data_IF_040061664245
#
_entry.id   IF_040061664245
#
_cell.length_a   1.000
_cell.length_b   1.000
_cell.length_c   1.000
_cell.angle_alpha   90.00
_cell.angle_beta   90.00
_cell.angle_gamma   90.00
#
_symmetry.space_group_name_H-M   'P 1'
#
loop_
_entity.id
_entity.type
_entity.pdbx_description
1 polymer ?
#
# COMPACT_ATOMS: atom_id res chain seq x y z
N UNK A 1 6.38 -30.85 14.90
CA UNK A 1 7.65 -30.02 14.60
C UNK A 1 7.52 -29.57 13.00
N UNK A 2 6.76 -29.97 12.58
CA UNK A 2 6.86 -30.21 10.68
C UNK A 2 6.33 -28.50 10.05
N UNK A 3 4.94 -28.55 11.10
CA UNK A 3 4.52 -27.20 10.45
C UNK A 3 5.17 -26.29 10.88
N UNK A 4 6.07 -25.81 11.72
CA UNK A 4 6.94 -24.93 12.21
C UNK A 4 7.78 -24.63 10.99
N UNK A 5 8.64 -25.45 10.26
CA UNK A 5 9.37 -25.39 9.39
C UNK A 5 8.44 -24.95 8.41
N UNK A 6 7.70 -25.56 7.57
CA UNK A 6 6.70 -25.10 6.64
C UNK A 6 6.48 -23.71 6.57
N UNK A 7 6.36 -22.87 7.92
CA UNK A 7 6.03 -21.03 8.41
C UNK A 7 7.51 -20.87 8.48
N UNK A 8 8.09 -21.13 8.23
CA UNK A 8 9.30 -20.21 8.66
C UNK A 8 9.79 -20.33 6.69
N UNK A 9 10.03 -21.20 5.96
CA UNK A 9 10.06 -21.58 4.73
C UNK A 9 9.75 -20.66 3.99
N UNK A 10 8.26 -20.24 4.28
CA UNK A 10 6.87 -19.55 3.60
C UNK A 10 7.19 -18.24 4.01
N UNK A 11 7.78 -17.67 5.52
CA UNK A 11 8.19 -16.38 5.72
C UNK A 11 9.35 -16.03 5.44
N UNK A 12 10.55 -17.11 4.88
CA UNK A 12 11.54 -16.74 4.37
C UNK A 12 11.27 -16.86 2.90
N UNK A 13 10.67 -16.73 2.37
CA UNK A 13 10.47 -16.80 1.06
C UNK A 13 9.39 -15.48 0.74
N UNK A 14 8.54 -15.42 1.89
CA UNK A 14 7.78 -13.65 1.29
C UNK A 14 8.97 -12.70 1.93
N UNK A 15 9.43 -12.73 2.91
CA UNK A 15 10.68 -11.74 3.00
C UNK A 15 12.18 -11.76 2.22
N UNK A 16 12.42 -13.05 1.31
CA UNK A 16 12.78 -12.67 0.29
C UNK A 16 12.60 -12.38 -1.35
N UNK A 17 10.88 -12.46 -1.53
CA UNK A 17 10.50 -11.96 -2.47
C UNK A 17 9.68 -10.35 -2.80
N UNK A 18 9.78 -10.43 -1.27
CA UNK A 18 9.91 -8.47 -0.45
C UNK A 18 11.36 -7.62 -0.42
N UNK A 19 12.22 -8.40 -0.75
CA UNK A 19 13.53 -8.30 -0.49
C UNK A 19 13.98 -8.15 -2.39
N UNK A 20 13.30 -8.70 -3.18
CA UNK A 20 13.38 -9.08 -4.75
C UNK A 20 12.51 -7.80 -4.78
N UNK A 21 11.21 -7.67 -4.45
CA UNK A 21 10.65 -6.44 -4.87
C UNK A 21 10.79 -5.00 -4.88
N UNK A 22 11.71 -5.18 -3.50
CA UNK A 22 12.41 -4.13 -2.94
C UNK A 22 13.43 -3.40 -4.34
N UNK A 23 14.24 -4.43 -3.91
CA UNK A 23 15.63 -4.71 -4.98
C UNK A 23 15.20 -4.41 -6.68
N UNK A 24 13.79 -4.76 -6.96
CA UNK A 24 13.69 -3.73 -8.15
C UNK A 24 13.11 -2.52 -8.33
N UNK A 25 11.99 -2.38 -7.34
CA UNK A 25 12.09 -1.06 -7.12
C UNK A 25 12.97 -0.26 -6.83
N UNK A 26 14.20 -0.09 -6.27
CA UNK A 26 15.65 0.29 -6.10
C UNK A 26 16.21 0.69 -7.37
N UNK A 27 15.78 -0.14 -8.13
CA UNK A 27 16.78 -0.61 -9.69
C UNK A 27 16.25 0.86 -10.53
N UNK A 28 15.25 1.51 -10.39
CA UNK A 28 14.30 2.39 -10.86
C UNK A 28 13.89 3.86 -10.48
N UNK A 29 14.46 3.72 -8.88
CA UNK A 29 14.70 5.26 -8.35
C UNK A 29 15.84 5.76 -8.89
N UNK A 30 15.40 7.11 -9.74
CA UNK A 30 16.61 8.28 -9.52
C UNK A 30 17.39 8.29 -8.35
N UNK A 31 18.23 8.19 -8.28
CA UNK A 31 19.04 8.55 -6.84
C UNK A 31 19.34 10.00 -6.93
N UNK A 32 18.49 10.58 -5.99
CA UNK A 32 18.57 12.13 -5.94
C UNK A 32 19.87 12.62 -5.70
N UNK A 33 21.25 11.85 -4.63
CA UNK A 33 22.60 12.37 -4.65
C UNK A 33 23.54 10.90 -5.37
N UNK A 34 24.66 10.98 -5.61
CA UNK A 34 25.64 9.93 -5.85
C UNK A 34 27.37 10.13 -5.21
N UNK A 35 27.92 9.55 -4.65
CA UNK A 35 28.76 10.02 -4.32
C UNK A 35 30.52 8.88 -4.88
N UNK A 36 31.46 9.34 -5.67
CA UNK A 36 32.58 8.69 -5.63
C UNK A 36 33.56 9.82 -4.74
N UNK A 37 34.29 8.49 -4.14
CA UNK A 37 35.87 9.24 -3.19
C UNK A 37 36.73 8.37 -3.47
N UNK A 38 37.66 9.19 -4.14
CA UNK A 38 39.18 8.75 -4.42
C UNK A 38 40.16 9.42 -3.58
N UNK A 39 40.76 9.11 -2.60
CA UNK A 39 41.43 9.21 -1.57
C UNK A 39 42.48 8.35 -1.00
N UNK A 40 43.44 8.61 -0.56
CA UNK A 40 44.48 7.97 -0.30
C UNK A 40 44.94 7.96 0.95
N UNK A 41 43.98 8.81 2.19
CA UNK A 41 43.81 8.65 3.63
C UNK A 41 42.26 8.12 4.26
N UNK A 42 42.62 7.33 5.02
CA UNK A 42 41.31 6.47 6.06
C UNK A 42 40.18 7.14 5.68
N UNK A 43 40.54 8.47 6.38
CA UNK A 43 39.60 9.13 7.28
C UNK A 43 38.84 9.39 5.87
N UNK A 44 39.03 9.81 4.75
CA UNK A 44 38.05 10.77 3.82
C UNK A 44 37.56 9.71 2.59
N UNK A 45 36.85 8.40 3.40
CA UNK A 45 36.23 7.45 2.32
C UNK A 45 34.71 7.73 2.35
N UNK A 46 34.52 6.77 1.30
CA UNK A 46 32.49 7.02 1.25
C UNK A 46 32.11 6.43 2.56
N UNK A 47 32.76 5.62 3.17
CA UNK A 47 31.60 5.21 4.35
C UNK A 47 31.89 6.35 5.82
N UNK A 48 33.03 6.87 5.57
CA UNK A 48 32.94 8.38 6.98
C UNK A 48 31.73 9.46 6.05
N UNK A 49 32.25 9.80 4.58
CA UNK A 49 31.65 10.82 3.98
C UNK A 49 29.53 10.88 4.00
N UNK A 50 29.34 9.48 3.17
CA UNK A 50 28.11 9.31 3.02
C UNK A 50 27.15 9.35 4.07
N UNK A 51 27.58 9.01 4.94
CA UNK A 51 25.88 8.93 5.81
C UNK A 51 25.94 10.54 6.71
N UNK A 52 27.09 11.48 6.35
CA UNK A 52 26.85 12.44 7.16
C UNK A 52 26.39 13.54 6.25
N UNK A 53 26.74 13.24 4.56
CA UNK A 53 26.20 13.76 3.63
C UNK A 53 24.50 13.50 3.32
N UNK A 54 24.37 12.74 3.92
CA UNK A 54 22.70 11.88 3.89
C UNK A 54 21.94 12.72 4.76
N UNK A 55 22.44 13.08 6.26
CA UNK A 55 21.89 13.33 7.01
C UNK A 55 21.68 15.04 6.40
N UNK A 56 22.87 15.88 6.35
CA UNK A 56 22.92 16.71 5.97
C UNK A 56 22.12 17.22 4.65
N UNK A 57 21.76 16.51 3.61
CA UNK A 57 21.24 16.51 2.44
C UNK A 57 19.54 16.05 2.74
N UNK A 58 18.91 15.59 3.52
CA UNK A 58 17.87 14.92 3.98
C UNK A 58 17.43 13.97 2.92
N UNK A 59 18.73 13.41 2.39
CA UNK A 59 18.31 12.21 1.26
C UNK A 59 19.26 11.19 1.18
N UNK A 60 19.15 10.10 1.17
CA UNK A 60 20.37 8.78 0.68
C UNK A 60 21.33 8.77 -0.33
N UNK A 61 22.47 9.63 0.20
CA UNK A 61 23.26 9.45 -0.59
C UNK A 61 24.27 7.95 -1.31
N UNK A 62 23.96 7.88 -2.50
CA UNK A 62 24.37 6.17 -2.79
C UNK A 62 25.60 6.35 -3.43
N UNK A 63 26.40 4.92 -3.64
CA UNK A 63 27.68 4.86 -4.64
C UNK A 63 27.37 5.33 -6.08
N UNK A 64 28.29 6.09 -6.39
CA UNK A 64 28.54 6.23 -8.00
C UNK A 64 28.69 4.83 -8.64
N UNK A 65 27.93 4.10 -9.40
CA UNK A 65 27.86 3.32 -10.13
C UNK A 65 27.94 3.15 -11.77
N UNK A 66 28.45 3.00 -12.68
CA UNK A 66 28.19 3.16 -13.97
C UNK A 66 26.86 2.42 -14.53
N UNK A 67 26.13 3.68 -14.97
CA UNK A 67 24.76 3.50 -15.44
C UNK A 67 23.52 3.48 -14.29
N UNK A 68 23.62 4.35 -13.18
CA UNK A 68 23.03 4.87 -12.17
C UNK A 68 22.65 6.39 -12.87
N UNK A 69 21.70 6.47 -12.90
CA UNK A 69 21.40 8.26 -12.84
C UNK A 69 21.01 8.50 -11.66
N UNK A 70 21.46 9.87 -11.77
CA UNK A 70 21.16 11.00 -10.35
C UNK A 70 21.12 12.14 -10.53
N UNK A 71 20.39 13.12 -9.49
CA UNK A 71 19.92 15.05 -9.85
C UNK A 71 21.68 15.28 -9.93
N UNK A 72 22.69 15.19 -8.73
CA UNK A 72 23.52 15.37 -8.65
C UNK A 72 24.36 14.43 -7.91
N UNK A 73 25.36 14.32 -8.84
CA UNK A 73 27.07 13.19 -8.71
C UNK A 73 28.25 14.15 -8.43
N UNK A 74 28.73 13.65 -6.90
CA UNK A 74 29.48 14.21 -6.53
C UNK A 74 30.91 13.10 -6.37
N UNK A 75 31.89 14.18 -6.50
CA UNK A 75 33.35 13.28 -6.72
C UNK A 75 34.37 14.37 -5.40
N UNK A 76 34.67 13.19 -4.57
CA UNK A 76 35.68 13.74 -3.74
C UNK A 76 37.21 12.91 -4.16
N UNK A 77 37.86 14.14 -4.48
CA UNK A 77 39.75 13.76 -4.62
C UNK A 77 40.23 14.12 -3.61
N UNK A 78 40.87 13.40 -2.83
CA UNK A 78 42.37 13.75 -1.53
C UNK A 78 43.55 13.32 -2.18
N UNK A 79 44.57 13.92 -1.79
CA UNK A 79 46.08 13.14 -1.62
C UNK A 79 46.51 14.11 -0.38
N UNK A 80 47.21 13.17 0.35
CA UNK A 80 47.75 13.48 1.45
C UNK A 80 49.05 14.01 1.43
N UNK A 81 49.52 13.74 0.42
CA UNK A 81 50.56 13.66 0.15
C UNK A 81 51.07 15.33 -0.61
N UNK A 82 50.06 16.27 -1.39
CA UNK A 82 49.86 17.36 -2.07
C UNK A 82 49.06 18.22 -0.94
N UNK A 83 48.32 17.84 -0.36
CA UNK A 83 47.30 18.32 0.72
C UNK A 83 46.40 19.08 -0.17
N UNK A 84 46.09 18.24 -1.48
CA UNK A 84 44.99 18.53 -2.09
C UNK A 84 43.56 18.07 -1.83
N UNK A 85 42.58 18.93 -1.52
CA UNK A 85 41.06 18.13 -2.10
C UNK A 85 40.64 19.23 -3.01
N UNK A 86 39.86 18.25 -3.92
CA UNK A 86 39.04 18.31 -5.06
C UNK A 86 37.62 17.96 -4.70
N UNK A 87 36.70 19.15 -4.79
CA UNK A 87 34.89 18.31 -4.72
C UNK A 87 34.18 18.79 -5.76
N UNK A 88 34.09 18.05 -6.47
CA UNK A 88 33.36 18.32 -8.12
C UNK A 88 32.23 17.62 -8.12
N UNK A 89 30.87 18.52 -8.20
CA UNK A 89 29.16 18.34 -8.08
C UNK A 89 28.96 18.51 -9.88
N UNK A 90 28.51 17.14 -10.62
CA UNK A 90 27.57 17.21 -11.30
C UNK A 90 26.09 17.16 -11.95
N UNK A 91 25.36 17.87 -11.80
CA UNK A 91 24.27 17.91 -12.42
C UNK A 91 23.77 17.14 -13.44
N UNK A 92 23.13 16.77 -13.82
CA UNK A 92 22.29 16.16 -14.97
C UNK A 92 21.75 16.96 -16.39
N UNK A 93 21.83 18.34 -16.24
CA UNK A 93 21.66 18.97 -16.97
C UNK A 93 22.95 19.60 -17.58
N UNK A 94 24.23 19.22 -17.25
CA UNK A 94 25.37 19.57 -18.04
C UNK A 94 26.12 20.87 -17.40
N UNK A 95 26.10 21.19 -15.98
CA UNK A 95 26.49 22.68 -14.86
C UNK A 95 27.52 21.53 -14.16
N UNK A 96 28.72 21.84 -14.08
CA UNK A 96 29.78 20.92 -13.30
C UNK A 96 30.21 21.69 -12.82
N UNK A 97 30.19 21.64 -11.28
CA UNK A 97 31.31 22.92 -10.16
C UNK A 97 32.08 22.12 -9.80
N UNK A 98 33.35 22.76 -9.84
CA UNK A 98 34.64 21.90 -9.09
C UNK A 98 35.30 23.05 -8.60
N UNK A 99 35.58 22.46 -7.59
CA UNK A 99 36.72 23.11 -6.37
C UNK A 99 38.06 22.54 -5.36
N UNK A 100 38.75 23.43 -5.83
CA UNK A 100 40.42 22.80 -4.68
C UNK A 100 40.79 23.70 -4.11
N UNK A 101 40.67 22.96 -2.75
CA UNK A 101 41.50 23.06 -1.21
C UNK A 101 42.22 22.80 -0.79
N UNK A 102 42.95 23.74 -0.16
CA UNK A 102 44.58 22.74 0.60
C UNK A 102 44.37 22.98 1.63
N UNK A 103 44.39 22.19 3.02
CA UNK A 103 43.76 21.86 4.09
C UNK A 103 44.97 22.58 4.59
N UNK A 104 44.96 23.72 6.22
CA UNK A 104 46.30 23.99 6.91
C UNK A 104 46.75 22.74 7.21
N UNK A 105 47.93 23.39 7.99
CA UNK A 105 49.08 22.62 8.53
C UNK A 105 48.94 21.99 10.07
N UNK A 106 48.19 20.95 10.45
CA UNK A 106 48.19 20.89 12.04
C UNK A 106 47.33 19.67 12.01
N UNK A 107 46.49 19.27 11.09
CA UNK A 107 45.42 18.46 11.89
C UNK A 107 44.98 17.55 10.74
N UNK A 108 45.55 17.04 9.82
CA UNK A 108 45.32 16.25 8.29
C UNK A 108 44.43 15.57 8.04
N UNK A 109 43.88 14.81 8.95
CA UNK A 109 42.35 13.58 8.71
C UNK A 109 41.26 14.87 8.86
N UNK A 110 40.92 14.57 10.21
CA UNK A 110 39.88 15.78 10.42
C UNK A 110 39.59 16.75 9.73
N UNK A 111 40.44 17.91 9.54
CA UNK A 111 40.13 18.89 8.92
C UNK A 111 39.76 18.59 7.44
N UNK A 112 40.45 17.94 6.88
CA UNK A 112 40.30 17.48 5.57
C UNK A 112 38.98 16.63 5.33
N UNK A 113 38.41 15.91 5.98
CA UNK A 113 36.96 15.32 6.33
C UNK A 113 36.10 16.57 6.62
N UNK A 114 36.06 17.41 6.79
CA UNK A 114 34.72 18.21 7.56
C UNK A 114 34.65 19.63 6.53
N UNK A 115 35.98 19.64 5.82
CA UNK A 115 36.50 20.52 4.45
C UNK A 115 35.53 19.67 3.17
N UNK A 116 35.66 18.84 3.20
CA UNK A 116 35.28 17.89 2.13
C UNK A 116 34.10 17.71 2.31
N UNK A 117 32.94 17.39 3.55
CA UNK A 117 31.50 16.83 4.20
C UNK A 117 31.14 18.92 3.39
N UNK A 118 31.49 19.58 4.18
CA UNK A 118 31.13 21.14 3.63
C UNK A 118 31.02 21.87 2.49
N UNK A 119 32.28 21.54 1.44
CA UNK A 119 32.23 22.04 0.44
C UNK A 119 31.15 20.54 -0.40
N UNK A 120 31.17 19.37 -0.16
CA UNK A 120 30.40 18.80 -1.07
C UNK A 120 28.86 19.11 -0.99
N UNK A 121 28.23 19.32 0.31
CA UNK A 121 27.18 20.47 0.72
C UNK A 121 27.01 21.56 0.23
N UNK A 122 27.46 22.38 0.31
CA UNK A 122 27.51 23.48 0.02
C UNK A 122 27.63 23.89 -1.41
N UNK A 123 28.25 22.98 -2.38
CA UNK A 123 28.25 22.91 -3.89
C UNK A 123 26.61 21.87 -4.56
N UNK A 124 26.46 21.07 -3.80
CA UNK A 124 25.23 20.45 -3.85
C UNK A 124 23.77 21.37 -3.93
N UNK A 125 24.27 22.34 -2.74
CA UNK A 125 22.71 22.94 -2.13
C UNK A 125 23.16 24.08 -3.17
N UNK A 126 23.93 25.07 -3.17
CA UNK A 126 24.65 26.19 -4.97
C UNK A 126 23.46 25.68 -6.18
N UNK A 127 23.68 24.36 -6.47
CA UNK A 127 23.50 23.73 -7.77
C UNK A 127 21.91 23.71 -7.79
N UNK A 128 21.54 23.34 -6.54
CA UNK A 128 19.81 23.17 -6.09
C UNK A 128 19.28 24.77 -5.92
N UNK A 129 19.85 25.20 -4.92
CA UNK A 129 19.23 27.12 -5.25
C UNK A 129 19.46 27.55 -6.21
N UNK A 130 20.40 27.70 -6.83
CA UNK A 130 20.86 28.07 -8.49
C UNK A 130 19.57 28.12 -9.12
N UNK A 131 18.85 26.97 -9.58
CA UNK A 131 17.64 26.60 -10.36
C UNK A 131 16.70 27.28 -9.33
N UNK A 132 16.83 27.25 -8.18
CA UNK A 132 15.28 27.57 -7.14
C UNK A 132 15.15 29.26 -7.19
N UNK A 133 16.11 29.72 -7.24
CA UNK A 133 16.15 31.06 -7.51
C UNK A 133 15.20 31.98 -8.54
N UNK A 134 15.85 31.06 -9.60
CA UNK A 134 15.15 31.69 -11.02
C UNK A 134 14.09 31.28 -11.53
N UNK A 135 13.24 30.56 -10.30
CA UNK A 135 11.61 30.51 -10.32
C UNK A 135 11.13 31.69 -9.84
N UNK A 136 10.20 32.56 -10.63
CA UNK A 136 9.55 33.83 -10.15
C UNK A 136 8.52 33.09 -8.75
N UNK A 137 8.38 33.86 -7.57
CA UNK A 137 7.44 33.40 -7.09
C UNK A 137 6.18 33.49 -7.16
N UNK A 138 5.07 32.57 -7.02
CA UNK A 138 4.01 31.73 -7.43
C UNK A 138 2.96 33.17 -7.42
N UNK A 139 2.48 34.40 -8.50
CA UNK A 139 1.41 35.03 -8.20
C UNK A 139 -0.29 33.62 -7.85
N UNK A 140 -1.05 35.14 -7.73
CA UNK A 140 -2.16 34.34 -6.80
C UNK A 140 -2.75 34.07 -8.18
N UNK A 141 -3.71 33.53 -7.87
CA UNK A 141 -4.70 32.88 -9.22
C UNK A 141 -5.62 33.70 -10.10
N UNK A 142 -5.23 34.45 -11.18
CA UNK A 142 -6.11 35.18 -11.80
C UNK A 142 -6.40 34.07 -13.36
N UNK A 143 -7.08 33.97 -13.64
CA UNK A 143 -7.90 33.19 -14.81
C UNK A 143 -7.72 33.89 -16.25
N UNK A 144 -6.61 33.55 -16.71
CA UNK A 144 -6.06 33.97 -18.05
C UNK A 144 -6.43 32.55 -19.24
N UNK A 145 -6.67 32.93 -20.45
CA UNK A 145 -6.48 31.78 -21.54
C UNK A 145 -5.80 30.83 -22.16
N UNK A 146 -6.12 30.26 -23.07
CA UNK A 146 -5.27 28.90 -23.43
C UNK A 146 -4.06 28.96 -23.69
N UNK A 147 -3.17 28.84 -23.00
CA UNK A 147 -1.35 28.73 -23.68
C UNK A 147 -1.51 28.03 -24.62
N UNK A 148 -0.79 28.67 -25.46
CA UNK A 148 0.10 27.73 -27.07
C UNK A 148 0.57 26.75 -26.78
N UNK A 149 0.36 25.25 -27.06
CA UNK A 149 1.41 24.05 -26.80
C UNK A 149 2.92 24.11 -27.10
N UNK A 150 3.10 23.73 -25.99
CA UNK A 150 4.77 23.82 -26.18
C UNK A 150 4.73 23.18 -27.52
N UNK A 151 6.15 23.35 -28.44
CA UNK A 151 6.44 22.76 -29.40
C UNK A 151 6.90 20.67 -29.67
N UNK A 152 6.44 20.40 -30.60
CA UNK A 152 6.29 18.92 -30.42
C UNK A 152 7.83 18.41 -30.13
N UNK A 153 8.48 17.77 -28.86
CA UNK A 153 9.11 17.12 -28.80
C UNK A 153 9.65 16.35 -29.81
N UNK A 154 11.47 16.37 -30.19
CA UNK A 154 11.39 15.64 -31.26
C UNK A 154 11.20 14.15 -31.46
N UNK A 155 10.61 13.60 -32.56
CA UNK A 155 10.06 11.92 -31.86
C UNK A 155 10.86 11.37 -31.58
N UNK A 156 11.18 10.59 -30.48
CA UNK A 156 12.10 9.53 -29.88
C UNK A 156 12.51 9.07 -31.77
N UNK A 157 13.90 8.94 -31.01
CA UNK A 157 14.47 7.92 -32.50
C UNK A 157 13.70 6.80 -32.68
N UNK A 158 13.16 6.53 -33.73
CA UNK A 158 12.55 5.37 -34.00
C UNK A 158 13.21 3.83 -33.64
N UNK A 159 12.75 3.60 -32.27
CA UNK A 159 13.48 2.22 -31.59
C UNK A 159 13.52 1.39 -32.55
N UNK A 160 14.42 0.65 -33.00
CA UNK A 160 14.74 -0.35 -34.21
C UNK A 160 14.03 -1.47 -33.74
N UNK A 161 12.79 -1.97 -34.81
CA UNK A 161 12.18 -3.00 -34.07
C UNK A 161 13.15 -4.32 -33.40
N UNK A 162 12.52 -4.92 -32.36
CA UNK A 162 13.19 -6.08 -31.56
C UNK A 162 13.43 -6.55 -32.29
N UNK A 163 14.49 -7.39 -32.55
CA UNK A 163 14.77 -8.90 -33.31
C UNK A 163 13.01 -9.65 -32.53
N UNK A 164 12.31 -10.40 -33.43
CA UNK A 164 11.20 -11.20 -33.68
C UNK A 164 12.14 -12.57 -33.63
N UNK A 165 11.03 -13.27 -32.50
CA UNK A 165 11.58 -15.22 -33.01
C UNK A 165 10.01 -15.86 -32.13
N UNK A 166 9.56 -15.90 -33.43
CA UNK A 166 7.99 -16.49 -33.68
C UNK A 166 7.46 -17.26 -32.26
N UNK A 167 8.45 -18.50 -32.01
CA UNK A 167 8.64 -19.54 -31.49
C UNK A 167 9.42 -19.76 -30.85
N UNK A 168 9.56 -19.48 -29.15
CA UNK A 168 11.21 -19.53 -28.47
C UNK A 168 10.27 -21.32 -27.60
N UNK A 169 11.58 -21.87 -27.22
CA UNK A 169 11.35 -23.45 -26.82
C UNK A 169 12.96 -23.36 -25.90
N UNK A 170 12.61 -23.80 -24.54
CA UNK A 170 13.87 -23.93 -23.77
C UNK A 170 14.11 -24.96 -22.76
N UNK A 171 14.90 -25.65 -21.90
CA UNK A 171 15.18 -25.95 -20.60
C UNK A 171 15.15 -24.60 -19.70
N UNK A 172 15.77 -23.87 -19.78
CA UNK A 172 16.08 -22.96 -18.98
C UNK A 172 16.89 -21.55 -19.60
N UNK A 173 16.27 -20.95 -19.58
CA UNK A 173 17.43 -19.36 -20.23
C UNK A 173 18.62 -19.38 -19.99
N UNK A 174 19.91 -19.65 -20.34
CA UNK A 174 19.57 -19.34 -21.39
C UNK A 174 19.87 -20.63 -22.66
N UNK A 175 20.09 -21.69 -22.07
CA UNK A 175 19.59 -23.48 -22.78
C UNK A 175 18.00 -22.70 -23.28
N UNK A 176 17.86 -22.13 -24.40
CA UNK A 176 16.87 -21.53 -25.17
C UNK A 176 17.01 -21.10 -26.49
N UNK A 177 16.31 -21.50 -27.52
CA UNK A 177 15.90 -21.13 -28.93
C UNK A 177 16.58 -19.56 -29.20
N UNK A 178 16.06 -19.22 -28.06
CA UNK A 178 16.29 -17.31 -27.88
C UNK A 178 16.95 -17.08 -26.90
N UNK A 179 18.32 -17.59 -26.76
CA UNK A 179 19.59 -17.48 -26.23
C UNK A 179 20.67 -16.17 -26.20
N UNK A 180 20.39 -16.22 -27.51
CA UNK A 180 21.66 -14.92 -28.13
C UNK A 180 20.56 -13.88 -28.39
N UNK A 181 19.15 -13.63 -28.20
CA UNK A 181 18.15 -12.70 -28.26
C UNK A 181 17.29 -12.54 -27.22
N UNK A 182 17.37 -12.47 -25.91
CA UNK A 182 17.16 -12.68 -24.69
C UNK A 182 15.88 -11.58 -24.76
N UNK A 183 16.19 -9.96 -25.06
CA UNK A 183 14.95 -9.38 -25.01
C UNK A 183 14.18 -9.27 -26.92
N UNK A 184 14.22 -10.45 -27.42
CA UNK A 184 13.28 -10.45 -28.47
C UNK A 184 11.85 -10.16 -28.12
N UNK A 185 11.45 -10.20 -29.05
CA UNK A 185 9.52 -9.97 -28.98
C UNK A 185 9.52 -11.68 -29.57
N UNK A 186 8.52 -12.24 -28.72
CA UNK A 186 8.13 -13.73 -28.92
C UNK A 186 6.76 -13.70 -28.92
N UNK A 187 5.97 -14.80 -29.89
CA UNK A 187 4.85 -14.98 -29.60
C UNK A 187 4.65 -16.13 -28.91
N UNK A 188 5.01 -16.75 -28.78
CA UNK A 188 5.12 -18.27 -28.08
C UNK A 188 6.09 -18.42 -27.46
N UNK A 189 6.51 -18.87 -26.00
CA UNK A 189 7.30 -19.35 -25.21
C UNK A 189 7.45 -20.39 -24.66
N UNK A 190 7.88 -21.35 -25.12
CA UNK A 190 7.56 -22.88 -24.05
C UNK A 190 8.91 -22.94 -23.25
N UNK A 191 9.18 -22.75 -21.92
CA UNK A 191 10.26 -23.31 -21.16
C UNK A 191 10.27 -24.14 -20.09
N UNK A 192 10.44 -25.18 -20.59
CA UNK A 192 10.29 -26.32 -19.18
C UNK A 192 11.20 -25.95 -17.68
N UNK A 193 11.99 -24.83 -17.05
CA UNK A 193 11.91 -24.82 -16.23
C UNK A 193 12.01 -22.76 -15.72
N UNK A 194 12.45 -22.52 -17.20
CA UNK A 194 13.31 -20.74 -17.06
C UNK A 194 12.71 -20.12 -18.31
N UNK A 195 11.80 -19.09 -17.99
CA UNK A 195 11.67 -18.83 -19.96
C UNK A 195 12.10 -17.05 -19.71
N UNK A 196 12.67 -17.07 -20.63
CA UNK A 196 12.88 -15.39 -20.72
C UNK A 196 12.72 -14.76 -21.85
N UNK A 197 12.20 -13.76 -22.30
CA UNK A 197 11.73 -12.92 -23.00
C UNK A 197 11.92 -11.26 -22.80
N UNK A 198 12.01 -10.76 -24.30
CA UNK A 198 11.68 -9.31 -24.04
C UNK A 198 10.26 -8.81 -23.99
N UNK A 199 9.39 -8.78 -24.88
CA UNK A 199 8.14 -8.93 -25.22
C UNK A 199 7.57 -9.86 -25.53
N UNK A 200 6.36 -10.57 -25.28
CA UNK A 200 5.57 -11.80 -25.41
C UNK A 200 4.25 -10.90 -25.57
N UNK A 201 3.99 -11.94 -26.79
CA UNK A 201 2.48 -11.31 -27.71
C UNK A 201 2.25 -13.07 -27.89
N UNK A 202 0.72 -13.27 -27.07
CA UNK A 202 0.30 -14.48 -26.68
C UNK A 202 0.38 -14.94 -25.76
N UNK A 203 0.96 -16.51 -25.95
CA UNK A 203 1.35 -17.32 -24.58
C UNK A 203 2.86 -17.57 -23.98
N UNK A 204 2.93 -17.64 -23.18
CA UNK A 204 4.49 -18.39 -22.00
C UNK A 204 3.92 -19.37 -21.17
N UNK A 205 4.22 -20.16 -21.87
CA UNK A 205 4.38 -21.24 -20.70
C UNK A 205 5.58 -21.44 -19.79
N UNK A 206 5.76 -21.70 -18.53
CA UNK A 206 7.00 -22.42 -17.78
C UNK A 206 6.58 -23.11 -16.89
N UNK A 207 7.00 -24.15 -16.57
CA UNK A 207 6.94 -24.85 -15.00
C UNK A 207 7.32 -24.27 -13.95
N UNK A 208 8.39 -23.44 -13.92
CA UNK A 208 8.75 -22.65 -12.88
C UNK A 208 8.83 -21.47 -12.77
N UNK A 209 9.68 -20.65 -13.91
CA UNK A 209 9.74 -19.36 -13.67
C UNK A 209 9.74 -18.35 -14.80
N UNK A 210 9.11 -17.34 -15.72
CA UNK A 210 8.84 -16.82 -16.09
C UNK A 210 9.46 -15.46 -15.83
N UNK A 211 9.93 -14.59 -17.12
CA UNK A 211 10.89 -13.27 -16.74
C UNK A 211 10.18 -12.82 -18.09
N UNK A 212 8.96 -11.80 -18.61
CA UNK A 212 9.02 -10.66 -19.97
C UNK A 212 9.88 -9.75 -19.42
N UNK A 213 10.76 -8.98 -19.83
CA UNK A 213 11.90 -7.88 -19.27
C UNK A 213 10.99 -6.71 -19.33
N UNK A 214 9.88 -6.88 -20.68
CA UNK A 214 8.88 -5.24 -20.91
C UNK A 214 7.49 -5.99 -20.62
N UNK A 215 7.28 -6.29 -21.91
CA UNK A 215 5.31 -6.43 -22.31
C UNK A 215 5.38 -8.12 -22.28
N UNK A 216 4.30 -8.12 -21.47
CA UNK A 216 3.13 -9.52 -21.48
C UNK A 216 1.70 -8.86 -22.16
N UNK A 217 1.34 -9.24 -23.22
CA UNK A 217 0.64 -8.95 -24.13
C UNK A 217 -0.02 -10.29 -24.30
N UNK A 218 -0.63 -11.19 -23.63
CA UNK A 218 -1.12 -11.85 -23.58
C UNK A 218 -1.44 -12.54 -22.03
N UNK A 219 -1.05 -14.24 -22.67
CA UNK A 219 -1.26 -14.70 -21.12
C UNK A 219 0.09 -15.35 -21.13
N UNK A 220 0.38 -15.28 -19.23
CA UNK A 220 1.98 -15.93 -18.97
C UNK A 220 1.70 -16.86 -17.74
N UNK A 221 1.94 -18.24 -18.03
CA UNK A 221 0.98 -19.27 -17.09
C UNK A 221 2.43 -20.01 -16.37
N UNK A 222 2.76 -19.84 -15.18
CA UNK A 222 3.40 -20.53 -14.81
C UNK A 222 3.74 -21.48 -13.37
N UNK A 223 4.17 -22.55 -12.98
CA UNK A 223 3.96 -22.96 -11.79
C UNK A 223 4.81 -22.84 -10.47
N UNK A 224 5.47 -21.26 -10.52
CA UNK A 224 5.87 -20.73 -9.39
C UNK A 224 5.96 -19.32 -9.70
N UNK A 225 6.81 -18.94 -10.64
CA UNK A 225 6.44 -16.96 -10.61
C UNK A 225 6.96 -16.38 -11.63
N UNK A 226 5.93 -15.56 -12.16
CA UNK A 226 6.05 -15.18 -13.56
C UNK A 226 6.35 -13.30 -12.88
N UNK A 227 7.37 -12.99 -13.83
CA UNK A 227 7.86 -11.34 -13.75
C UNK A 227 7.29 -10.89 -15.27
N UNK A 228 6.60 -9.67 -15.30
CA UNK A 228 6.55 -8.73 -16.26
C UNK A 228 6.91 -7.23 -15.54
N UNK A 229 7.57 -6.58 -16.89
CA UNK A 229 7.51 -5.39 -16.74
C UNK A 229 5.83 -4.14 -16.59
N UNK A 230 5.46 -4.59 -17.91
CA UNK A 230 3.53 -4.30 -17.80
C UNK A 230 3.29 -5.68 -18.69
N UNK A 231 1.59 -5.68 -17.99
CA UNK A 231 0.82 -7.11 -18.42
C UNK A 231 -0.33 -6.38 -18.99
N UNK A 232 -0.37 -6.98 -20.53
CA UNK A 232 -1.90 -6.78 -21.08
C UNK A 232 -2.44 -7.87 -20.95
N UNK A 233 -3.12 -8.29 -20.24
CA UNK A 233 -3.55 -9.81 -20.36
C UNK A 233 -3.74 -10.54 -19.30
N UNK A 234 -3.39 -12.10 -18.43
CA UNK A 234 -3.33 -12.18 -17.49
C UNK A 234 -1.41 -12.79 -16.90
N UNK A 235 -1.57 -12.98 -16.26
CA UNK A 235 -0.41 -13.44 -15.24
C UNK A 235 -0.95 -14.66 -14.58
N UNK A 236 -0.90 -15.96 -14.55
CA UNK A 236 -1.26 -17.02 -13.62
C UNK A 236 0.39 -17.73 -12.97
N UNK A 237 0.30 -17.91 -11.86
CA UNK A 237 1.70 -18.30 -11.18
C UNK A 237 0.74 -18.99 -9.95
N UNK A 238 1.95 -20.32 -9.87
CA UNK A 238 1.41 -21.22 -8.81
C UNK A 238 1.20 -20.67 -7.64
N UNK A 239 2.78 -19.98 -6.99
CA UNK A 239 3.18 -18.84 -5.98
C UNK A 239 3.10 -17.23 -6.18
N UNK A 240 4.04 -16.99 -7.26
CA UNK A 240 3.98 -15.44 -7.39
C UNK A 240 3.55 -14.61 -8.54
N UNK A 241 2.87 -13.52 -8.85
CA UNK A 241 3.48 -12.86 -9.99
C UNK A 241 3.74 -11.34 -9.20
N UNK A 242 4.61 -10.46 -10.24
CA UNK A 242 5.22 -9.43 -10.02
C UNK A 242 5.12 -8.76 -11.29
N UNK A 243 4.89 -7.60 -10.98
CA UNK A 243 4.78 -6.94 -12.42
C UNK A 243 4.79 -5.25 -12.02
N UNK A 244 5.47 -4.29 -12.61
CA UNK A 244 4.76 -3.15 -12.30
C UNK A 244 3.53 -2.17 -12.82
N UNK A 245 3.23 -2.23 -14.21
CA UNK A 245 1.83 -2.22 -14.47
C UNK A 245 0.88 -3.20 -15.02
N UNK A 246 -0.41 -3.46 -14.78
CA UNK A 246 -1.17 -4.56 -14.79
C UNK A 246 -2.26 -4.05 -15.60
N UNK A 247 -2.99 -4.33 -16.76
CA UNK A 247 -4.17 -4.32 -17.33
C UNK A 247 -4.81 -5.19 -17.54
N UNK A 248 -5.67 -6.42 -16.66
CA UNK A 248 -6.01 -7.25 -16.76
C UNK A 248 -6.06 -8.14 -15.47
N UNK A 249 -5.69 -9.13 -15.23
CA UNK A 249 -5.27 -10.31 -14.21
C UNK A 249 -4.16 -10.54 -13.59
N UNK A 250 -3.75 -10.59 -12.55
CA UNK A 250 -3.26 -11.37 -11.47
C UNK A 250 -3.65 -12.35 -11.14
N UNK A 251 -3.44 -13.39 -11.06
CA UNK A 251 -3.62 -14.62 -10.07
C UNK A 251 -2.26 -15.94 -9.50
N UNK A 252 -2.25 -15.83 -8.23
CA UNK A 252 -1.08 -16.42 -7.48
C UNK A 252 -1.93 -16.87 -6.36
N UNK A 253 -1.11 -18.20 -6.04
CA UNK A 253 -1.81 -19.19 -5.54
C UNK A 253 -0.79 -18.51 -3.76
N UNK A 254 0.07 -17.99 -3.49
CA UNK A 254 0.43 -17.06 -2.60
C UNK A 254 0.36 -15.51 -2.78
N UNK A 255 1.00 -15.16 -3.51
CA UNK A 255 1.44 -13.45 -3.32
C UNK A 255 1.04 -12.97 -5.08
N UNK A 256 0.94 -11.84 -5.10
CA UNK A 256 0.85 -11.02 -6.08
C UNK A 256 0.89 -9.39 -6.02
N UNK A 257 2.02 -8.93 -6.79
CA UNK A 257 2.55 -7.62 -7.33
C UNK A 257 2.35 -7.11 -7.75
N UNK A 258 1.52 -5.30 -7.79
CA UNK A 258 1.68 -4.82 -8.93
C UNK A 258 2.26 -3.30 -8.39
N UNK A 259 2.94 -2.23 -9.26
CA UNK A 259 2.93 -1.13 -8.74
C UNK A 259 1.22 -0.51 -9.43
N UNK A 260 1.11 -0.42 -10.30
CA UNK A 260 -0.70 0.28 -10.91
C UNK A 260 -1.41 -1.44 -11.78
N UNK A 261 -2.44 -1.38 -11.17
CA UNK A 261 -3.41 -2.34 -11.13
C UNK A 261 -4.54 -1.69 -12.11
N UNK A 262 -4.83 -2.24 -13.29
CA UNK A 262 -6.24 -1.90 -13.73
C UNK A 262 -6.72 -3.34 -13.79
N UNK A 263 -7.98 -3.89 -13.31
CA UNK A 263 -8.13 -5.21 -13.59
C UNK A 263 -8.91 -6.11 -12.22
N UNK A 264 -7.77 -7.23 -12.48
CA UNK A 264 -8.37 -7.85 -10.84
C UNK A 264 -6.74 -8.52 -10.47
N UNK A 265 -7.04 -8.78 -9.16
CA UNK A 265 -5.28 -9.09 -8.93
C UNK A 265 -6.21 -10.21 -7.69
N UNK A 266 -5.72 -11.96 -8.04
CA UNK A 266 -6.13 -12.78 -6.67
C UNK A 266 -5.29 -13.83 -6.34
N UNK A 267 -5.16 -13.52 -4.93
CA UNK A 267 -4.03 -14.23 -4.43
C UNK A 267 -4.24 -14.56 -2.99
N UNK A 268 -3.40 -16.33 -2.91
CA UNK A 268 -3.99 -16.90 -1.70
C UNK A 268 -3.97 -16.43 -0.46
N UNK A 269 -2.65 -15.68 -0.34
CA UNK A 269 -2.28 -14.95 0.76
C UNK A 269 -2.30 -13.66 0.73
N UNK A 270 -1.56 -12.65 0.07
CA UNK A 270 -1.18 -11.60 -0.42
C UNK A 270 -1.75 -10.94 -1.51
N UNK A 271 -2.03 -10.05 -1.94
CA UNK A 271 -2.47 -8.91 -3.06
C UNK A 271 -1.90 -7.40 -2.64
N UNK A 272 -0.98 -7.14 -3.35
CA UNK A 272 -0.09 -6.01 -2.60
C UNK A 272 -0.37 -4.91 -4.26
N UNK A 273 -0.65 -3.48 -3.75
CA UNK A 273 -0.89 -2.44 -5.02
C UNK A 273 -0.16 -1.30 -4.94
N UNK A 274 0.44 -0.43 -5.62
CA UNK A 274 0.01 0.95 -5.04
C UNK A 274 -0.77 1.70 -5.61
N UNK A 275 -1.28 1.62 -6.44
CA UNK A 275 -2.66 2.10 -7.54
C UNK A 275 -3.50 0.67 -7.67
N UNK A 276 -4.43 0.54 -7.52
CA UNK A 276 -5.35 -0.45 -8.13
C UNK A 276 -7.05 0.19 -8.29
N UNK A 277 -7.41 -0.02 -9.95
CA UNK A 277 -8.52 0.15 -9.86
C UNK A 277 -9.15 -1.26 -10.68
N UNK A 278 -10.09 -1.84 -9.88
CA UNK A 278 -11.01 -2.93 -9.71
C UNK A 278 -10.81 -3.73 -8.67
N UNK A 279 -10.52 -5.19 -9.08
CA UNK A 279 -10.67 -6.00 -7.73
C UNK A 279 -9.69 -6.51 -6.87
N UNK A 280 -9.30 -6.72 -6.02
CA UNK A 280 -8.45 -7.31 -4.53
C UNK A 280 -9.13 -8.40 -4.41
N UNK A 281 -8.64 -9.38 -4.83
CA UNK A 281 -9.32 -11.15 -3.35
C UNK A 281 -7.64 -12.03 -2.86
N UNK A 282 -7.63 -11.62 -1.85
CA UNK A 282 -6.40 -12.21 -1.33
C UNK A 282 -7.20 -12.52 0.50
N UNK A 283 -6.60 -13.36 1.05
CA UNK A 283 -6.45 -13.57 2.49
C UNK A 283 -6.06 -11.98 3.19
N UNK A 284 -4.95 -10.96 2.99
CA UNK A 284 -4.29 -9.90 2.57
C UNK A 284 -4.71 -9.54 1.79
N UNK A 285 -5.06 -8.00 1.59
CA UNK A 285 -5.31 -6.72 0.84
C UNK A 285 -4.67 -5.66 1.25
N UNK A 286 -3.43 -4.92 0.55
CA UNK A 286 -2.79 -3.89 0.97
C UNK A 286 -2.92 -3.25 -0.37
N UNK A 287 -3.02 -1.69 -0.30
CA UNK A 287 -3.26 -0.95 -1.61
C UNK A 287 -2.90 0.56 -1.04
N UNK A 288 -2.07 1.24 -1.47
CA UNK A 288 -1.95 2.76 -1.77
C UNK A 288 -3.51 3.66 -1.78
N UNK A 289 -3.74 2.86 -2.87
CA UNK A 289 -4.74 3.95 -3.17
C UNK A 289 -5.30 2.89 -4.43
N UNK A 290 -6.87 2.75 -3.93
CA UNK A 290 -8.41 1.54 -4.76
C UNK A 290 -9.40 1.94 -5.14
N UNK A 291 -9.60 2.27 -6.59
CA UNK A 291 -11.00 2.39 -6.68
C UNK A 291 -11.18 1.06 -6.71
N UNK A 292 -12.38 0.34 -6.37
CA UNK A 292 -12.65 -0.47 -6.44
C UNK A 292 -13.55 -1.78 -5.29
N UNK A 293 -13.09 -2.66 -5.30
CA UNK A 293 -13.86 -3.84 -4.63
C UNK A 293 -12.35 -4.36 -3.98
N UNK A 294 -12.23 -4.70 -2.46
CA UNK A 294 -10.98 -5.27 -1.48
C UNK A 294 -11.76 -6.27 -0.55
N UNK A 295 -11.73 -7.60 -0.81
CA UNK A 295 -12.14 -8.86 -0.71
C UNK A 295 -10.99 -9.70 0.08
N UNK A 296 -11.03 -9.75 1.22
CA UNK A 296 -9.98 -10.32 2.12
C UNK A 296 -10.19 -10.71 3.88
N UNK A 297 -9.45 -11.41 4.12
CA UNK A 297 -9.38 -10.94 5.95
C UNK A 297 -9.33 -9.89 6.41
N UNK A 298 -8.22 -9.48 6.01
CA UNK A 298 -7.61 -7.82 6.31
C UNK A 298 -8.01 -7.09 4.96
N UNK A 299 -8.18 -5.99 5.18
CA UNK A 299 -7.92 -5.12 4.04
C UNK A 299 -7.14 -4.04 4.58
N UNK A 300 -6.01 -3.47 4.15
CA UNK A 300 -5.70 -1.99 4.35
C UNK A 300 -5.39 -1.04 2.77
N UNK A 301 -6.04 0.12 2.75
CA UNK A 301 -5.80 0.84 2.24
C UNK A 301 -5.18 2.34 2.65
N UNK A 302 -4.70 3.38 2.22
CA UNK A 302 -4.45 4.70 2.35
C UNK A 302 -5.77 5.40 2.04
N UNK A 303 -6.16 5.31 0.50
CA UNK A 303 -7.11 5.95 -0.26
C UNK A 303 -8.59 4.63 -0.34
N UNK A 304 -9.34 4.82 -0.30
CA UNK A 304 -10.55 3.69 -0.64
C UNK A 304 -11.57 4.68 -1.13
N UNK A 305 -12.08 3.84 -2.92
CA UNK A 305 -13.15 4.50 -3.52
C UNK A 305 -13.46 3.86 -3.92
N UNK A 306 -14.60 2.93 -3.02
CA UNK A 306 -15.51 1.84 -3.46
C UNK A 306 -15.78 1.42 -2.26
N UNK A 307 -15.82 -0.31 -2.31
CA UNK A 307 -16.12 -1.38 -1.02
C UNK A 307 -15.02 -2.00 -0.43
N UNK A 308 -15.10 -1.91 0.97
CA UNK A 308 -13.97 -2.74 1.26
C UNK A 308 -14.76 -4.22 2.02
N UNK A 309 -14.20 -5.34 2.16
CA UNK A 309 -14.63 -6.63 2.71
C UNK A 309 -14.15 -6.99 3.27
N UNK A 310 -14.07 -7.52 4.96
CA UNK A 310 -13.56 -8.59 5.56
C UNK A 310 -13.59 -8.21 6.85
N UNK A 311 -13.04 -9.17 7.66
CA UNK A 311 -12.98 -9.44 9.34
C UNK A 311 -12.59 -7.69 9.94
N UNK A 312 -11.42 -7.38 9.43
CA UNK A 312 -10.80 -6.11 9.48
C UNK A 312 -10.28 -5.28 8.27
N UNK A 313 -11.19 -3.71 8.17
CA UNK A 313 -10.79 -3.73 7.34
C UNK A 313 -10.29 -1.93 7.79
N UNK A 314 -9.21 -1.59 7.34
CA UNK A 314 -8.33 -0.24 7.68
C UNK A 314 -7.97 0.84 6.48
N UNK A 315 -8.31 2.11 6.60
CA UNK A 315 -7.64 2.90 5.65
C UNK A 315 -7.86 4.42 6.20
N UNK A 316 -7.19 5.28 5.81
CA UNK A 316 -6.93 6.73 6.19
C UNK A 316 -8.46 7.35 5.23
N UNK A 317 -8.85 7.44 4.34
CA UNK A 317 -9.85 8.12 3.58
C UNK A 317 -10.93 7.18 2.95
N UNK A 318 -11.86 6.42 3.40
CA UNK A 318 -12.99 5.76 2.76
C UNK A 318 -13.82 7.00 1.79
N UNK A 319 -14.36 6.59 0.10
CA UNK A 319 -15.53 7.22 -0.79
C UNK A 319 -16.27 6.05 -0.97
N UNK A 320 -16.77 5.47 0.04
CA UNK A 320 -17.95 4.26 -0.48
C UNK A 320 -18.28 4.02 1.15
N UNK A 321 -17.84 2.46 1.25
CA UNK A 321 -18.15 1.84 2.76
C UNK A 321 -17.00 0.96 2.62
N UNK A 322 -16.91 0.55 4.09
CA UNK A 322 -16.16 -0.64 4.78
C UNK A 322 -17.18 -1.58 5.47
N UNK A 323 -17.05 -2.73 5.31
CA UNK A 323 -17.82 -3.84 6.38
C UNK A 323 -17.19 -4.84 6.97
N UNK A 324 -17.05 -5.23 7.68
CA UNK A 324 -16.03 -6.02 8.47
C UNK A 324 -16.49 -5.98 10.00
N UNK A 325 -16.15 -7.08 10.99
CA UNK A 325 -15.91 -6.79 12.90
C UNK A 325 -15.65 -5.92 12.81
N UNK A 326 -14.22 -5.25 11.91
CA UNK A 326 -13.68 -3.83 12.33
C UNK A 326 -13.27 -3.43 10.98
N UNK A 327 -13.96 -1.99 11.27
CA UNK A 327 -13.85 -1.18 10.19
C UNK A 327 -13.19 -0.11 11.12
N UNK A 328 -12.03 0.28 10.55
CA UNK A 328 -11.23 1.56 10.81
C UNK A 328 -10.74 2.84 10.20
N UNK A 329 -11.62 3.98 10.36
CA UNK A 329 -11.25 5.03 9.67
C UNK A 329 -11.05 6.50 10.07
N UNK A 330 -10.81 7.11 8.82
CA UNK A 330 -10.77 8.74 9.99
C UNK A 330 -12.33 9.05 10.83
N UNK A 331 -12.21 9.81 11.37
CA UNK A 331 -13.73 9.73 12.13
C UNK A 331 -14.91 8.47 12.32
N UNK A 332 -14.47 7.30 11.57
CA UNK A 332 -15.48 5.97 12.03
C UNK A 332 -15.63 5.44 13.33
N UNK A 333 -14.92 5.72 14.41
CA UNK A 333 -14.94 5.05 15.35
C UNK A 333 -15.63 6.41 16.54
N UNK A 334 -16.95 5.06 16.92
CA UNK A 334 -17.99 6.39 18.09
C UNK A 334 -18.29 5.64 19.09
N UNK A 335 -17.73 6.13 19.97
CA UNK A 335 -18.38 5.75 21.79
C UNK A 335 -19.96 6.21 21.51
N UNK A 336 -20.83 4.74 21.92
CA UNK A 336 -22.13 4.97 22.28
C UNK A 336 -22.75 4.74 23.79
N UNK A 337 -23.58 5.54 24.69
CA UNK A 337 -23.90 5.46 25.59
C UNK A 337 -25.48 5.31 25.28
N UNK A 338 -26.57 4.03 25.54
CA UNK A 338 -28.12 4.04 25.35
C UNK A 338 -28.30 3.57 26.71
N UNK A 339 -29.68 3.34 26.88
CA UNK A 339 -31.05 2.86 27.72
C UNK A 339 -31.67 2.17 27.31
N UNK A 340 -32.50 1.59 27.71
CA UNK A 340 -33.62 0.63 27.20
C UNK A 340 -34.67 -0.02 27.63
N UNK A 341 -35.62 -0.24 27.44
CA UNK A 341 -36.79 -1.41 28.14
C UNK A 341 -36.41 -2.37 28.66
N UNK A 342 -35.28 -3.32 28.27
CA UNK A 342 -35.15 -4.38 28.39
C UNK A 342 -33.25 -4.40 29.29
N UNK A 343 -32.88 -3.54 29.26
CA UNK A 343 -31.28 -3.02 29.45
C UNK A 343 -31.45 -1.82 29.88
N UNK A 344 -30.89 -1.11 31.13
CA UNK A 344 -30.87 0.23 31.66
C UNK A 344 -29.33 1.09 31.38
N UNK A 345 -28.46 -0.09 31.45
CA UNK A 345 -26.91 0.74 30.93
C UNK A 345 -26.36 0.01 29.94
N UNK A 346 -26.48 0.78 28.99
CA UNK A 346 -25.39 0.16 27.46
C UNK A 346 -24.32 0.92 27.17
N UNK A 347 -23.40 0.95 27.22
CA UNK A 347 -22.38 0.95 26.86
C UNK A 347 -21.20 0.10 25.75
N UNK A 348 -21.02 0.81 24.30
CA UNK A 348 -20.50 0.51 23.23
C UNK A 348 -19.32 1.49 22.53
N UNK A 349 -18.79 0.55 21.18
CA UNK A 349 -17.90 1.48 19.86
C UNK A 349 -18.79 0.76 18.64
N UNK A 350 -18.96 1.92 18.02
CA UNK A 350 -19.98 1.54 17.03
C UNK A 350 -18.36 2.05 15.63
N UNK A 351 -18.31 0.99 14.65
CA UNK A 351 -17.11 1.08 13.48
C UNK A 351 -18.15 1.77 12.59
N UNK A 352 -18.35 2.84 12.41
CA UNK A 352 -19.07 3.48 11.04
C UNK A 352 -18.20 4.09 9.87
N UNK A 353 -18.47 3.36 8.65
CA UNK A 353 -18.10 3.81 7.27
C UNK A 353 -18.48 3.43 6.20
N UNK A 354 -19.22 5.03 5.52
CA UNK A 354 -20.00 4.97 5.38
C UNK A 354 -20.94 5.19 5.43
N UNK A 355 -21.99 3.75 4.49
CA UNK A 355 -22.90 3.85 4.82
C UNK A 355 -23.64 2.65 5.91
N UNK A 356 -22.74 2.06 6.05
CA UNK A 356 -22.95 0.79 7.12
C UNK A 356 -22.32 1.08 8.41
N UNK A 357 -22.59 0.43 9.60
CA UNK A 357 -21.37 -0.01 10.76
C UNK A 357 -21.54 -1.11 11.34
N UNK A 358 -20.67 -1.29 12.66
CA UNK A 358 -20.66 -2.39 12.99
C UNK A 358 -20.85 -1.83 14.71
N UNK A 359 -21.54 -2.85 15.65
CA UNK A 359 -21.45 -2.41 16.91
C UNK A 359 -20.80 -3.47 18.07
N UNK A 360 -20.45 -3.44 19.02
CA UNK A 360 -20.11 -4.37 20.40
C UNK A 360 -20.63 -3.00 21.42
N UNK A 361 -21.61 -3.99 22.22
CA UNK A 361 -21.54 -3.38 23.38
C UNK A 361 -21.41 -4.23 24.62
N UNK A 362 -21.63 -3.67 25.42
CA UNK A 362 -21.46 -4.06 27.16
C UNK A 362 -22.78 -3.55 27.87
N UNK A 363 -23.75 -4.44 28.49
CA UNK A 363 -25.10 -4.04 29.23
C UNK A 363 -24.72 -4.11 30.41
N UNK A 364 -25.03 -2.85 31.11
CA UNK A 364 -24.90 -3.99 33.13
C UNK A 364 -26.97 -3.04 33.43
N UNK A 365 -27.41 -4.01 34.00
CA UNK A 365 -28.49 -4.03 34.66
C UNK A 365 -29.70 -4.28 33.36
N UNK A 366 -29.89 -5.66 33.75
CA UNK A 366 -31.42 -6.59 32.93
C UNK A 366 -31.70 -6.34 33.37
N UNK A 367 -33.46 -6.11 33.10
CA UNK A 367 -34.94 -6.22 33.77
C UNK A 367 -35.08 -8.03 34.11
N UNK A 368 -34.36 -8.87 33.59
CA UNK A 368 -34.14 -9.72 33.96
C UNK A 368 -33.84 -10.20 35.37
N UNK A 369 -34.79 -10.30 36.40
CA UNK A 369 -34.14 -10.61 37.60
C UNK A 369 -33.52 -11.71 38.02
N UNK A 370 -33.56 -13.25 37.18
CA UNK A 370 -32.98 -14.08 37.22
C UNK A 370 -31.71 -14.23 36.74
N UNK A 371 -31.12 -13.49 36.22
CA UNK A 371 -29.96 -13.86 35.26
C UNK A 371 -28.74 -12.31 36.13
N UNK A 372 -27.30 -13.01 35.95
CA UNK A 372 -26.44 -11.37 36.19
C UNK A 372 -26.96 -10.55 35.35
N UNK A 373 -26.49 -9.48 36.21
CA UNK A 373 -27.00 -8.12 35.23
C UNK A 373 -25.80 -7.55 34.14
N UNK A 374 -25.21 -8.52 33.36
CA UNK A 374 -25.03 -8.49 32.42
C UNK A 374 -24.98 -8.99 31.12
N UNK A 375 -24.78 -8.19 29.91
CA UNK A 375 -24.98 -9.10 28.88
C UNK A 375 -23.74 -8.37 27.37
N UNK A 376 -24.02 -8.69 26.35
CA UNK A 376 -22.90 -8.28 25.33
C UNK A 376 -23.67 -8.28 24.24
N UNK A 377 -23.97 -7.51 23.64
CA UNK A 377 -24.10 -7.04 22.20
C UNK A 377 -23.05 -7.28 20.77
N UNK A 378 -23.74 -7.62 19.90
CA UNK A 378 -22.79 -7.25 18.21
C UNK A 378 -24.06 -7.06 17.73
N UNK A 379 -23.67 -5.83 16.53
CA UNK A 379 -24.94 -5.70 15.76
C UNK A 379 -23.93 -5.39 14.64
N UNK A 380 -25.03 -5.32 13.37
CA UNK A 380 -24.98 -4.96 12.15
C UNK A 380 -25.83 -4.12 11.57
N UNK A 381 -25.61 -2.93 10.97
CA UNK A 381 -26.43 -1.66 11.06
C UNK A 381 -26.20 -0.70 9.64
N UNK A 382 -27.13 -0.27 9.08
CA UNK A 382 -27.39 0.91 8.29
C UNK A 382 -26.93 2.02 8.92
N UNK A 383 -26.29 2.97 8.02
CA UNK A 383 -26.54 4.35 8.33
C UNK A 383 -27.28 5.27 7.20
N UNK A 384 -28.71 5.82 7.44
CA UNK A 384 -28.98 6.73 5.90
C UNK A 384 -29.25 8.00 6.52
N UNK A 385 -28.47 8.96 5.94
CA UNK A 385 -27.97 10.29 6.21
C UNK A 385 -29.38 10.79 5.43
N UNK A 386 -30.09 11.47 6.08
CA UNK A 386 -31.56 11.79 5.79
C UNK A 386 -31.64 13.58 5.58
N UNK A 387 -30.25 14.36 5.29
CA UNK A 387 -29.93 15.54 5.53
C UNK A 387 -30.63 16.54 4.11
N UNK A 388 -31.33 15.28 3.50
CA UNK A 388 -32.02 16.23 1.88
C UNK A 388 -33.35 16.61 2.70
N UNK A 389 -34.22 15.84 3.86
CA UNK A 389 -35.27 15.86 4.45
C UNK A 389 -35.15 17.19 5.80
N UNK A 390 -34.06 16.67 6.23
CA UNK A 390 -33.90 17.55 7.33
C UNK A 390 -32.40 17.56 8.08
N UNK A 391 -31.80 18.56 7.88
CA UNK A 391 -30.15 18.68 8.16
C UNK A 391 -30.00 17.75 9.21
N UNK A 392 -28.91 17.25 9.32
CA UNK A 392 -28.43 16.54 10.45
C UNK A 392 -29.27 15.30 10.81
N UNK A 393 -30.14 14.74 9.68
CA UNK A 393 -30.94 13.54 10.64
C UNK A 393 -30.50 12.53 9.87
N UNK A 394 -30.73 11.33 10.53
CA UNK A 394 -30.26 10.01 9.78
C UNK A 394 -31.27 9.22 10.33
N UNK A 395 -31.50 7.84 9.56
CA UNK A 395 -31.82 6.47 9.97
C UNK A 395 -30.98 5.49 10.22
N UNK A 396 -30.94 4.46 10.74
CA UNK A 396 -30.36 3.62 11.41
C UNK A 396 -31.14 2.14 11.36
N UNK A 397 -31.20 1.32 10.61
CA UNK A 397 -31.99 -0.17 10.99
C UNK A 397 -30.42 -0.75 11.39
N UNK A 398 -30.93 -1.56 12.05
CA UNK A 398 -30.21 -2.47 13.24
C UNK A 398 -30.66 -4.07 13.33
N UNK A 399 -29.54 -4.86 13.46
CA UNK A 399 -30.22 -6.38 13.25
C UNK A 399 -28.83 -6.69 14.59
N UNK A 400 -29.50 -6.67 15.96
CA UNK A 400 -28.43 -7.19 16.61
C UNK A 400 -28.31 -8.39 17.46
N UNK A 401 -27.77 -9.11 17.86
CA UNK A 401 -27.23 -10.10 18.80
C UNK A 401 -26.82 -10.02 20.10
N UNK A 402 -27.66 -10.01 20.83
CA UNK A 402 -27.92 -10.23 22.79
C UNK A 402 -27.43 -10.93 23.37
N UNK A 403 -26.51 -11.61 23.85
CA UNK A 403 -25.77 -12.75 24.81
C UNK A 403 -26.04 -11.96 26.30
N UNK A 404 -27.21 -12.61 26.64
CA UNK A 404 -26.94 -12.44 28.43
C UNK A 404 -26.26 -13.29 29.39
N UNK A 405 -25.29 -12.90 30.28
CA UNK A 405 -24.62 -13.56 30.65
C UNK A 405 -24.69 -14.55 31.94
N UNK A 406 -25.15 -15.64 31.84
CA UNK A 406 -25.85 -16.25 32.70
C UNK A 406 -25.15 -16.82 33.98
N UNK A 407 -25.84 -16.70 35.30
CA UNK A 407 -25.48 -16.90 36.44
C UNK A 407 -24.74 -18.73 36.63
N UNK A 408 -25.56 -19.26 36.09
CA UNK A 408 -25.21 -20.61 35.89
C UNK A 408 -24.98 -21.60 34.66
N UNK A 409 -23.81 -22.02 34.13
CA UNK A 409 -23.24 -22.31 33.23
C UNK A 409 -23.90 -23.04 31.70
N UNK A 410 -25.51 -23.60 32.78
CA UNK A 410 -26.03 -24.17 31.82
C UNK A 410 -27.00 -23.31 31.24
N UNK A 411 -27.19 -22.32 31.34
CA UNK A 411 -28.32 -21.13 31.36
C UNK A 411 -27.94 -20.60 29.78
N UNK A 412 -28.04 -20.78 28.75
CA UNK A 412 -27.77 -20.29 27.48
C UNK A 412 -29.25 -19.78 26.94
N UNK A 413 -29.01 -17.80 26.95
CA UNK A 413 -29.86 -16.96 26.50
C UNK A 413 -29.74 -16.18 25.51
N UNK A 414 -29.57 -16.66 24.37
CA UNK A 414 -29.37 -15.68 23.08
C UNK A 414 -30.34 -15.24 22.36
N UNK A 415 -30.64 -13.90 21.63
CA UNK A 415 -31.87 -12.72 21.50
C UNK A 415 -31.24 -12.06 20.34
N UNK A 416 -31.89 -12.32 19.40
CA UNK A 416 -32.07 -11.75 17.72
C UNK A 416 -33.00 -10.39 17.94
N UNK A 417 -32.40 -9.09 17.79
CA UNK A 417 -33.06 -7.87 17.69
C UNK A 417 -32.91 -7.25 16.48
N UNK A 418 -34.29 -6.83 15.92
CA UNK A 418 -34.56 -5.85 15.01
C UNK A 418 -34.58 -4.60 15.37
N UNK A 419 -33.89 -3.36 14.89
CA UNK A 419 -34.02 -2.23 15.80
C UNK A 419 -34.37 -1.49 14.42
N UNK A 420 -35.28 -0.58 14.60
CA UNK A 420 -35.08 1.13 13.77
C UNK A 420 -34.88 2.04 14.53
N UNK A 421 -33.90 2.73 14.08
CA UNK A 421 -33.20 4.62 15.18
C UNK A 421 -33.32 5.40 14.13
N UNK A 422 -33.57 6.54 15.02
CA UNK A 422 -33.69 7.88 14.13
C UNK A 422 -33.17 8.79 15.51
N UNK A 423 -31.54 8.93 14.57
CA UNK A 423 -30.77 10.24 15.16
C UNK A 423 -30.86 11.48 14.38
N UNK A 424 -30.70 12.20 15.61
CA UNK A 424 -29.77 13.94 15.29
C UNK A 424 -28.98 14.32 16.05
N UNK A 425 -28.06 14.89 14.73
CA UNK A 425 -26.34 15.32 15.10
C UNK A 425 -26.51 16.88 15.03
N UNK A 426 -26.41 17.03 17.09
CA UNK A 426 -26.54 18.73 17.54
C UNK A 426 -25.26 19.39 17.25
N UNK A 427 -23.97 18.59 17.41
CA UNK A 427 -22.39 18.93 17.20
C UNK A 427 -22.00 18.19 16.24
N UNK A 428 -20.74 18.82 16.11
CA UNK A 428 -20.03 17.83 15.18
C UNK A 428 -19.41 16.58 15.39
N UNK A 429 -19.70 16.18 16.95
CA UNK A 429 -18.86 14.84 17.35
C UNK A 429 -20.19 14.34 18.75
N UNK A 430 -21.55 15.25 18.52
CA UNK A 430 -22.60 14.53 19.47
C UNK A 430 -23.99 14.37 18.83
N UNK A 431 -24.36 13.28 18.75
CA UNK A 431 -25.64 12.60 18.08
C UNK A 431 -26.63 12.01 19.44
N UNK A 432 -27.55 12.06 18.94
CA UNK A 432 -29.17 11.76 19.95
C UNK A 432 -29.28 11.01 18.88
N UNK A 433 -30.11 9.92 19.44
CA UNK A 433 -30.72 8.66 18.69
C UNK A 433 -31.71 8.12 19.45
N UNK A 434 -33.14 7.70 19.07
CA UNK A 434 -34.14 7.22 19.63
C UNK A 434 -34.84 6.49 18.74
N UNK A 435 -34.69 4.93 18.98
CA UNK A 435 -35.03 4.03 18.07
C UNK A 435 -36.47 2.89 18.89
N UNK A 436 -36.83 1.87 18.38
CA UNK A 436 -37.29 0.50 19.14
C UNK A 436 -38.08 -0.40 17.80
N UNK A 437 -38.18 -1.64 17.82
CA UNK A 437 -37.84 -2.79 17.62
C UNK A 437 -38.56 -4.33 18.69
N UNK A 438 -38.09 -5.36 18.05
CA UNK A 438 -38.22 -6.42 18.12
C UNK A 438 -37.37 -7.13 18.68
N UNK A 439 -36.98 -8.16 19.82
CA UNK A 439 -35.74 -9.40 19.97
C UNK A 439 -36.93 -10.68 19.93
N UNK A 440 -36.64 -11.64 19.97
CA UNK A 440 -36.40 -12.67 18.96
C UNK A 440 -35.54 -13.66 19.76
N UNK A 441 -36.39 -14.30 20.16
CA UNK A 441 -35.70 -15.76 21.09
C UNK A 441 -35.06 -16.77 20.06
N UNK A 442 -33.86 -16.99 19.94
CA UNK A 442 -32.65 -17.41 19.42
C UNK A 442 -32.85 -18.94 20.24
N UNK A 443 -32.12 -19.00 21.25
CA UNK A 443 -31.61 -19.94 22.23
C UNK A 443 -31.59 -19.54 23.74
N UNK A 444 -32.91 -20.08 23.95
CA UNK A 444 -33.47 -19.71 25.84
C UNK A 444 -33.98 -20.83 26.18
N UNK A 445 -33.72 -21.03 27.32
CA UNK A 445 -33.66 -22.53 27.64
C UNK A 445 -35.00 -22.58 29.00
N UNK A 446 -35.46 -21.01 29.14
CA UNK A 446 -36.97 -21.14 30.12
C UNK A 446 -37.94 -19.74 29.45
N UNK A 447 -38.76 -20.33 29.17
CA UNK A 447 -40.10 -19.66 29.90
C UNK A 447 -40.56 -18.75 29.44
N UNK A 448 -40.33 -17.49 28.55
CA UNK A 448 -40.31 -16.56 28.04
C UNK A 448 -41.17 -16.35 26.29
N UNK A 449 -42.34 -15.66 26.21
CA UNK A 449 -42.63 -15.21 25.08
C UNK A 449 -41.92 -14.84 24.12
N UNK A 450 -41.58 -15.38 22.57
CA UNK A 450 -40.78 -15.82 21.87
C UNK A 450 -40.21 -14.23 21.27
N UNK A 451 -41.04 -13.11 21.20
CA UNK A 451 -41.29 -11.63 20.86
C UNK A 451 -40.85 -11.06 21.67
N UNK A 452 -40.73 -9.88 22.27
CA UNK A 452 -40.15 -8.84 23.27
C UNK A 452 -39.96 -7.47 22.38
N UNK A 453 -41.34 -6.35 22.63
CA UNK A 453 -40.70 -4.61 22.12
C UNK A 453 -39.92 -4.55 22.95
N UNK A 454 -39.05 -3.72 21.83
CA UNK A 454 -37.57 -3.18 22.37
C UNK A 454 -37.81 -1.49 21.99
N UNK A 455 -37.34 -1.07 22.90
CA UNK A 455 -37.00 0.90 22.84
C UNK A 455 -36.15 1.37 23.28
N UNK A 456 -35.58 2.01 23.06
CA UNK A 456 -33.94 2.38 22.95
C UNK A 456 -33.56 3.90 22.89
N UNK A 457 -32.80 4.83 23.48
CA UNK A 457 -32.79 6.16 23.65
C UNK A 457 -31.37 6.13 23.93
N UNK A 458 -30.14 6.97 23.28
CA UNK A 458 -28.81 6.96 23.40
C UNK A 458 -28.35 8.01 23.35
N UNK A 459 -26.77 8.22 23.36
CA UNK A 459 -25.86 9.56 22.68
C UNK A 459 -25.14 8.33 22.07
N UNK A 460 -24.49 9.35 20.96
CA UNK A 460 -23.23 8.56 20.38
C UNK A 460 -22.21 10.22 20.08
N UNK A 461 -20.98 9.68 20.60
CA UNK A 461 -20.13 10.81 20.54
C UNK A 461 -18.73 10.28 19.37
#
# INVERSE_FOLDING_TARGET
>A
MTLLRIGRALALSIVFLLLLAREVSAQDSEAAYTLEVDSDAPAVSFGELAPRLSADLGQPVLPSTPGRAAKVSVTVRFRAATRELVVRADHGGGRVLERTVQPKEGEEATTAMLLAENLARDEARELLDGFAARQPPAAPPATAPPAAAPPPAAPPAAARPDPEVYVSAGLAYPIATNAGKPNAKTYFDLSLLYGRAGTVHGLQLSSFGAWASRELEGIQLTAFGGYARRVEGAQIAGAANVAREVDGAQIAGAFDYAHDLRGAQIAGGLAYADAATGLQLASVNVAREIGGLQLGVVNVARKVKGLQLGVVNVAEEVEGTSLGLVSISKNSVHPVAYVGNLAFWNFGVKFQVGYVYTLFAFTHGTLETKYRNFATTGAIGGHVPLDALIPRLDLEPEVNLVHVIPEKANDNNLWLGGRLMVGYSFARHLRVFLGGGARFALIVNEGSKSVRPEAVGGVQF
#
